data_IF_723489149290
#
_entry.id   IF_723489149290
#
_cell.length_a   1.000
_cell.length_b   1.000
_cell.length_c   1.000
_cell.angle_alpha   90.00
_cell.angle_beta   90.00
_cell.angle_gamma   90.00
#
_symmetry.space_group_name_H-M   'P 1'
#
loop_
_entity.id
_entity.type
_entity.pdbx_description
1 polymer ?
#
# COMPACT_ATOMS: atom_id res chain seq x y z
N UNK A 1 50.81 28.64 19.59
CA UNK A 1 49.04 28.68 19.09
C UNK A 1 48.99 28.09 17.86
N UNK A 2 49.62 28.65 16.81
CA UNK A 2 48.73 27.85 15.41
C UNK A 2 48.85 26.63 14.98
N UNK A 3 49.22 25.34 15.48
CA UNK A 3 48.50 24.05 15.45
C UNK A 3 47.25 24.11 15.08
N UNK A 4 47.25 24.41 16.86
CA UNK A 4 45.16 24.77 17.24
C UNK A 4 44.30 25.37 16.20
N UNK A 5 44.72 26.23 15.62
CA UNK A 5 43.97 27.13 14.36
C UNK A 5 43.94 26.35 13.32
N UNK A 6 44.78 25.86 12.62
CA UNK A 6 45.03 24.86 11.95
C UNK A 6 44.01 24.06 11.86
N UNK A 7 44.21 23.66 12.90
CA UNK A 7 43.40 21.95 13.48
C UNK A 7 41.73 22.09 12.95
N UNK A 8 41.32 24.05 13.63
CA UNK A 8 40.13 24.55 13.88
C UNK A 8 39.34 24.35 12.11
N UNK A 9 40.25 25.09 11.52
CA UNK A 9 40.15 25.54 10.13
C UNK A 9 40.16 24.03 9.24
N UNK A 10 40.69 23.37 9.83
CA UNK A 10 40.74 22.02 8.49
C UNK A 10 39.37 21.34 9.15
N UNK A 11 38.78 21.20 10.20
CA UNK A 11 37.55 20.42 10.97
C UNK A 11 36.36 21.49 10.36
N UNK A 12 36.67 22.53 10.17
CA UNK A 12 35.55 23.26 9.86
C UNK A 12 35.20 23.20 8.52
N UNK A 13 36.20 23.35 7.66
CA UNK A 13 36.16 23.12 5.92
C UNK A 13 35.52 21.48 5.61
N UNK A 14 36.13 20.37 6.36
CA UNK A 14 35.61 19.35 6.88
C UNK A 14 33.93 19.10 6.51
N UNK A 15 33.43 19.89 8.10
CA UNK A 15 32.01 20.03 8.29
C UNK A 15 31.39 20.52 7.12
N UNK A 16 32.01 21.71 6.10
CA UNK A 16 30.92 22.57 5.22
C UNK A 16 30.90 21.48 4.24
N UNK A 17 31.83 20.84 3.73
CA UNK A 17 31.84 19.50 2.83
C UNK A 17 30.93 18.51 3.06
N UNK A 18 30.56 18.02 4.16
CA UNK A 18 29.25 17.42 4.45
C UNK A 18 27.81 16.92 3.90
N UNK A 19 27.72 16.77 3.09
CA UNK A 19 26.50 16.88 2.46
C UNK A 19 25.76 15.96 3.23
N UNK A 20 24.54 16.26 3.61
CA UNK A 20 23.54 15.30 3.93
C UNK A 20 23.29 14.25 3.00
N UNK A 21 23.52 13.41 3.28
CA UNK A 21 22.57 12.24 2.59
C UNK A 21 21.64 11.33 2.58
N UNK A 22 20.71 11.63 1.95
CA UNK A 22 18.87 11.11 2.41
C UNK A 22 18.75 9.71 1.84
N UNK A 23 18.21 8.80 3.10
CA UNK A 23 18.35 7.24 2.82
C UNK A 23 16.62 7.42 2.06
N UNK A 24 16.73 6.34 0.76
CA UNK A 24 15.83 6.34 -0.05
C UNK A 24 14.40 5.61 0.78
N UNK A 25 13.22 6.23 0.52
CA UNK A 25 12.02 5.89 1.21
C UNK A 25 11.39 4.56 0.70
N UNK A 26 10.68 3.38 1.58
CA UNK A 26 10.32 2.35 0.50
C UNK A 26 8.95 2.26 1.48
N UNK A 27 7.91 1.96 0.59
CA UNK A 27 6.72 1.70 0.30
C UNK A 27 6.20 -0.24 0.18
N UNK A 28 5.59 -1.00 1.11
CA UNK A 28 5.35 -2.49 0.66
C UNK A 28 4.10 -2.16 0.95
N UNK A 29 3.14 -2.75 0.50
CA UNK A 29 1.82 -2.96 -0.12
C UNK A 29 1.90 -5.06 0.13
N UNK A 30 0.78 -5.06 0.71
CA UNK A 30 0.72 -6.50 0.40
C UNK A 30 -0.60 -6.88 -0.12
N UNK A 31 -1.19 -7.22 -1.23
CA UNK A 31 -2.09 -7.15 -1.63
C UNK A 31 -3.02 -8.51 -1.34
N UNK A 32 -4.58 -8.84 -2.16
CA UNK A 32 -5.22 -10.02 -1.87
C UNK A 32 -5.73 -10.57 -0.45
N UNK A 33 -5.80 -9.73 0.90
CA UNK A 33 -6.22 -9.84 1.63
C UNK A 33 -7.89 -9.72 1.74
N UNK A 34 -8.50 -10.21 2.92
CA UNK A 34 -10.15 -10.75 2.49
C UNK A 34 -10.30 -12.52 2.60
N UNK A 35 -9.68 -13.38 2.11
CA UNK A 35 -9.82 -14.61 1.84
C UNK A 35 -9.19 -16.00 2.92
N UNK A 36 -7.98 -15.05 3.39
CA UNK A 36 -7.39 -15.72 4.24
C UNK A 36 -7.04 -15.67 5.63
N UNK A 37 -8.04 -15.34 6.29
CA UNK A 37 -7.74 -14.37 7.75
C UNK A 37 -6.61 -14.57 8.57
N UNK A 38 -6.30 -16.34 8.61
CA UNK A 38 -5.54 -16.94 9.43
C UNK A 38 -3.92 -16.61 8.79
N UNK A 39 -3.51 -16.53 7.73
CA UNK A 39 -2.87 -16.15 7.00
C UNK A 39 -2.40 -14.36 7.08
N UNK A 40 -3.06 -13.49 6.66
CA UNK A 40 -3.62 -12.15 6.70
C UNK A 40 -3.15 -12.02 8.29
N UNK A 41 -4.01 -12.70 9.34
CA UNK A 41 -3.34 -11.96 10.72
C UNK A 41 -2.38 -12.39 10.92
N UNK A 42 -0.79 -12.85 10.15
CA UNK A 42 0.25 -12.91 10.22
C UNK A 42 0.74 -11.88 10.05
N UNK A 43 0.16 -11.18 8.62
CA UNK A 43 0.72 -10.26 8.22
C UNK A 43 0.47 -9.01 9.37
N UNK A 44 -0.88 -8.71 9.46
CA UNK A 44 -0.72 -7.95 10.74
C UNK A 44 -0.24 -7.84 11.94
N UNK A 45 0.62 -8.74 12.41
CA UNK A 45 1.42 -8.73 13.26
C UNK A 45 2.94 -8.48 12.95
N UNK A 46 3.31 -7.71 11.37
CA UNK A 46 3.91 -7.24 11.37
C UNK A 46 4.47 -5.83 11.70
N UNK A 47 5.21 -4.97 11.95
CA UNK A 47 5.22 -3.45 11.73
C UNK A 47 4.20 -3.01 10.90
N UNK A 48 3.24 -1.57 11.66
CA UNK A 48 2.87 -0.90 11.20
C UNK A 48 2.87 -0.37 9.86
N UNK A 49 4.27 -0.01 9.57
CA UNK A 49 4.67 0.69 7.99
C UNK A 49 4.41 -0.31 7.20
N UNK A 50 3.74 -1.42 6.95
CA UNK A 50 3.39 -2.17 6.18
C UNK A 50 1.72 -1.88 5.31
N UNK A 51 1.62 -1.07 4.46
CA UNK A 51 -0.05 -1.28 4.01
C UNK A 51 -0.60 -2.74 3.84
N UNK A 52 -1.65 -2.71 3.23
CA UNK A 52 -2.51 -3.72 2.89
C UNK A 52 -3.39 -3.63 1.74
N UNK A 53 -4.00 -4.16 0.96
CA UNK A 53 -4.62 -3.76 0.06
C UNK A 53 -5.82 -5.17 -0.01
N UNK A 54 -7.27 -4.70 0.59
CA UNK A 54 -8.40 -5.56 0.33
C UNK A 54 -8.81 -5.78 -0.49
N UNK A 55 -9.27 -7.15 -0.61
CA UNK A 55 -10.42 -7.42 -1.84
C UNK A 55 -11.51 -6.87 -1.25
N UNK A 56 -12.51 -6.00 -2.29
CA UNK A 56 -13.88 -5.12 -1.72
C UNK A 56 -15.25 -6.21 -1.79
N UNK A 57 -14.99 -7.61 -2.41
CA UNK A 57 -16.04 -8.15 -2.27
C UNK A 57 -15.56 -9.33 -1.64
N UNK A 58 -14.07 -10.03 -1.22
CA UNK A 58 -13.86 -11.27 -0.52
C UNK A 58 -14.48 -11.26 1.03
N UNK A 59 -14.79 -12.28 1.42
CA UNK A 59 -15.83 -12.43 2.22
C UNK A 59 -15.40 -12.26 3.80
N UNK A 60 -14.12 -11.65 4.13
CA UNK A 60 -13.55 -10.69 5.24
C UNK A 60 -13.17 -9.45 5.02
N UNK A 61 -13.24 -8.98 3.93
CA UNK A 61 -13.18 -7.70 3.65
C UNK A 61 -13.12 -7.14 4.69
N UNK A 62 -14.72 -6.81 4.92
CA UNK A 62 -14.83 -5.49 6.14
C UNK A 62 -13.82 -5.96 7.39
N UNK A 63 -13.84 -7.53 7.65
CA UNK A 63 -13.03 -7.39 9.18
C UNK A 63 -12.06 -7.61 9.26
N UNK A 64 -11.35 -7.79 7.96
CA UNK A 64 -9.72 -7.85 7.85
C UNK A 64 -9.24 -6.25 7.63
N UNK A 65 -9.84 -5.61 6.49
CA UNK A 65 -9.90 -3.72 6.90
C UNK A 65 -9.88 -3.51 8.03
N UNK A 66 -10.70 -3.51 8.78
CA UNK A 66 -11.19 -3.09 10.39
C UNK A 66 -9.88 -3.51 10.89
N UNK A 67 -9.23 -4.73 11.20
CA UNK A 67 -8.18 -5.05 12.00
C UNK A 67 -7.00 -4.66 11.63
N UNK A 68 -6.79 -4.20 10.02
CA UNK A 68 -5.49 -3.53 9.61
C UNK A 68 -5.67 -2.66 10.35
N UNK A 69 -6.57 -1.56 10.20
CA UNK A 69 -6.83 -0.25 10.61
C UNK A 69 -6.34 -0.62 11.91
N UNK A 70 -7.26 -1.12 12.70
CA UNK A 70 -7.06 -1.10 14.28
C UNK A 70 -5.39 -1.08 14.60
N UNK A 71 -5.01 -2.37 14.04
CA UNK A 71 -3.63 -2.14 14.41
C UNK A 71 -2.28 -1.18 13.51
N UNK A 72 -3.07 0.09 12.83
CA UNK A 72 -2.36 0.86 12.42
C UNK A 72 -1.83 0.68 11.72
N UNK A 73 -1.82 -0.31 10.38
CA UNK A 73 -1.21 -0.40 8.95
C UNK A 73 -2.22 0.50 8.21
N UNK A 74 -2.16 1.36 6.87
CA UNK A 74 -2.36 2.15 6.02
C UNK A 74 -3.47 0.42 5.47
N UNK A 75 -4.90 0.63 5.06
CA UNK A 75 -5.59 0.36 4.14
C UNK A 75 -5.90 0.65 2.90
N UNK A 76 -5.21 0.02 1.42
CA UNK A 76 -6.08 0.07 0.66
C UNK A 76 -6.76 -0.78 0.17
N UNK A 77 -7.81 -0.28 -1.15
CA UNK A 77 -8.70 -1.09 -1.81
C UNK A 77 -7.76 -1.76 -2.85
N UNK A 78 -8.18 -2.79 -2.85
CA UNK A 78 -7.50 -3.98 -3.82
C UNK A 78 -8.73 -3.94 -5.18
N UNK A 79 -8.81 -3.14 -6.07
CA UNK A 79 -9.95 -2.98 -7.15
C UNK A 79 -9.71 -4.12 -8.13
N UNK A 80 -10.07 -4.98 -8.17
CA UNK A 80 -9.74 -5.73 -9.45
C UNK A 80 -10.42 -5.05 -10.64
N UNK A 81 -9.30 -5.73 -12.15
CA UNK A 81 -9.23 -5.54 -12.80
C UNK A 81 -9.27 -6.14 -14.05
N UNK A 82 -10.21 -6.50 -15.13
CA UNK A 82 -9.78 -7.99 -15.91
C UNK A 82 -8.50 -8.02 -16.82
N UNK A 83 -7.78 -9.08 -16.55
CA UNK A 83 -6.85 -9.64 -17.08
C UNK A 83 -6.81 -9.53 -18.74
N UNK A 84 -5.43 -9.60 -19.01
CA UNK A 84 -5.17 -9.51 -21.02
C UNK A 84 -5.32 -11.26 -21.04
N UNK A 85 -5.37 -12.19 -20.00
CA UNK A 85 -5.53 -13.18 -20.46
C UNK A 85 -6.92 -13.53 -19.99
N UNK A 86 -7.55 -14.99 -20.41
CA UNK A 86 -8.60 -15.65 -19.86
C UNK A 86 -8.19 -16.28 -18.68
N UNK A 87 -8.65 -15.47 -17.67
CA UNK A 87 -8.89 -16.18 -16.13
C UNK A 87 -10.41 -16.10 -15.74
N UNK A 88 -11.00 -17.29 -14.25
CA UNK A 88 -11.76 -16.40 -13.98
C UNK A 88 -12.06 -15.11 -13.41
N UNK A 89 -12.69 -14.04 -13.25
CA UNK A 89 -12.61 -13.33 -12.68
C UNK A 89 -13.14 -12.61 -11.58
N UNK A 90 -12.85 -12.27 -10.31
CA UNK A 90 -13.37 -11.23 -9.17
C UNK A 90 -14.68 -11.13 -9.79
N UNK A 91 -15.56 -10.89 -8.43
CA UNK A 91 -16.87 -10.47 -8.81
C UNK A 91 -16.76 -8.66 -8.91
N UNK A 92 -17.14 -7.75 -9.91
CA UNK A 92 -16.82 -6.23 -9.77
C UNK A 92 -15.96 -6.02 -10.37
N UNK A 93 -15.21 -7.31 -11.04
CA UNK A 93 -13.81 -6.75 -11.59
C UNK A 93 -13.87 -5.66 -12.96
N UNK A 94 -13.10 -4.10 -12.91
CA UNK A 94 -13.06 -3.82 -14.06
C UNK A 94 -12.99 -3.73 -15.79
N UNK A 95 -14.12 -3.82 -16.44
CA UNK A 95 -13.56 -4.08 -17.90
C UNK A 95 -13.24 -3.14 -18.64
N UNK A 96 -12.76 -2.95 -19.89
CA UNK A 96 -12.94 -1.75 -20.70
C UNK A 96 -13.90 -1.64 -21.34
N UNK A 97 -15.36 -2.14 -21.39
CA UNK A 97 -15.93 -2.32 -22.28
C UNK A 97 -17.59 -1.64 -21.29
N UNK A 98 -16.79 -1.48 -20.28
CA UNK A 98 -18.09 -0.68 -18.95
C UNK A 98 -18.27 0.71 -19.32
N UNK A 99 -19.82 1.28 -18.96
CA UNK A 99 -20.34 2.62 -19.03
C UNK A 99 -19.37 3.38 -17.71
N UNK A 100 -19.25 4.41 -18.02
CA UNK A 100 -18.83 5.13 -16.83
C UNK A 100 -19.70 4.96 -15.23
N UNK A 101 -21.23 4.51 -15.45
CA UNK A 101 -21.59 4.57 -14.32
C UNK A 101 -21.90 3.33 -13.86
N UNK A 102 -21.44 2.11 -14.28
CA UNK A 102 -20.97 0.76 -14.04
C UNK A 102 -19.82 1.00 -13.07
N UNK A 103 -18.49 1.77 -13.31
CA UNK A 103 -17.47 1.78 -12.87
C UNK A 103 -17.61 2.75 -11.68
N UNK A 104 -18.78 3.77 -11.81
CA UNK A 104 -18.82 4.53 -10.42
C UNK A 104 -19.41 3.64 -9.60
N UNK A 105 -20.59 2.68 -9.99
CA UNK A 105 -21.20 2.08 -8.87
C UNK A 105 -20.09 0.77 -8.34
N UNK A 106 -19.64 0.36 -9.29
CA UNK A 106 -18.45 -0.33 -8.66
C UNK A 106 -17.65 -0.02 -7.36
N UNK A 107 -16.60 1.89 -7.71
CA UNK A 107 -16.35 2.09 -6.99
C UNK A 107 -16.48 2.41 -5.68
N UNK A 108 -17.96 3.10 -5.88
CA UNK A 108 -19.11 3.37 -4.63
C UNK A 108 -18.85 2.07 -3.93
N UNK A 109 -19.44 0.76 -4.25
CA UNK A 109 -19.33 -0.47 -3.45
C UNK A 109 -18.01 -0.90 -3.13
N UNK A 110 -17.02 -0.69 -3.47
CA UNK A 110 -15.67 -1.30 -3.27
C UNK A 110 -15.73 0.02 -1.67
N UNK A 111 -15.40 1.08 -1.84
CA UNK A 111 -15.48 2.27 -0.78
C UNK A 111 -16.45 1.36 0.75
N UNK A 112 -17.87 1.04 0.17
CA UNK A 112 -18.24 1.07 1.43
C UNK A 112 -18.11 -0.12 1.85
N UNK A 113 -17.23 -1.21 1.38
CA UNK A 113 -16.70 -2.83 1.92
C UNK A 113 -15.66 -2.84 2.68
N UNK A 114 -14.70 -1.86 1.92
CA UNK A 114 -13.46 -1.43 2.29
C UNK A 114 -13.38 -0.39 3.92
N UNK A 115 -13.75 -0.46 4.90
CA UNK A 115 -13.99 0.33 5.48
C UNK A 115 -12.19 0.96 5.62
N UNK A 116 -11.80 2.36 6.25
CA UNK A 116 -10.85 3.02 6.54
C UNK A 116 -9.37 2.71 5.20
N UNK A 117 -9.99 2.37 3.91
CA UNK A 117 -9.59 2.96 3.16
C UNK A 117 -8.84 4.40 2.70
N UNK A 118 -7.64 4.38 2.86
CA UNK A 118 -6.86 5.71 2.06
C UNK A 118 -6.61 6.29 0.89
N UNK A 119 -6.75 5.31 -0.14
CA UNK A 119 -6.72 4.82 -1.29
C UNK A 119 -6.92 3.44 -2.15
N UNK A 120 -6.53 3.69 -3.49
CA UNK A 120 -6.60 2.26 -3.99
C UNK A 120 -5.79 2.04 -4.99
N UNK A 121 -5.45 0.47 -4.93
CA UNK A 121 -4.27 0.09 -5.90
C UNK A 121 -5.39 -0.88 -6.94
N UNK A 122 -5.30 -0.71 -8.45
CA UNK A 122 -5.67 -2.11 -9.72
C UNK A 122 -4.35 -2.27 -9.59
N UNK A 123 -4.34 -3.91 -9.69
CA UNK A 123 -3.31 -4.94 -9.97
C UNK A 123 -3.76 -5.54 -11.55
N UNK A 124 -3.44 -5.74 -12.68
CA UNK A 124 -3.20 -6.48 -13.67
C UNK A 124 -2.81 -7.55 -13.24
N UNK A 125 -3.75 -8.83 -12.74
CA UNK A 125 -3.40 -10.21 -12.94
C UNK A 125 -2.27 -10.57 -14.16
N UNK A 126 -0.94 -10.18 -14.11
CA UNK A 126 -0.12 -10.17 -15.32
C UNK A 126 0.13 -11.60 -15.24
N UNK A 127 -0.63 -12.57 -15.98
CA UNK A 127 -0.61 -14.24 -15.75
C UNK A 127 -0.23 -14.33 -17.72
#
# INVERSE_FOLDING_TARGET
MPQFRRSILTLATLLAFAHPVFAGKLAIVIDDFGYRPHTENQVLALPPNISVAVLPNAPHAREMATKAHNSGHEVLIHLPMAPLSKQPLEKDTLRPDMSSDEIERIIREAVNNVPYASGLITTWAAQ
#
